data_IF_717670026801
#
_entry.id   IF_717670026801
#
_cell.length_a   1.000
_cell.length_b   1.000
_cell.length_c   1.000
_cell.angle_alpha   90.00
_cell.angle_beta   90.00
_cell.angle_gamma   90.00
#
_symmetry.space_group_name_H-M   'P 1'
#
loop_
_entity.id
_entity.type
_entity.pdbx_description
1 polymer ?
#
# COMPACT_ATOMS: atom_id res chain seq x y z
N UNK A 1 -21.20 1.48 -37.27
CA UNK A 1 -21.81 1.53 -36.53
C UNK A 1 -21.66 0.86 -35.41
N UNK A 2 -20.85 1.20 -34.70
CA UNK A 2 -20.29 0.74 -33.40
C UNK A 2 -21.08 0.56 -32.37
N UNK A 3 -21.31 -0.58 -31.98
CA UNK A 3 -22.02 -1.07 -30.92
C UNK A 3 -20.66 -0.12 -29.68
N UNK A 4 -21.32 0.17 -28.98
CA UNK A 4 -21.15 0.70 -27.83
C UNK A 4 -21.67 -0.09 -26.73
N UNK A 5 -20.85 -1.21 -26.38
CA UNK A 5 -20.98 -2.37 -25.28
C UNK A 5 -20.91 -1.61 -23.85
N UNK A 6 -22.45 -0.53 -23.46
CA UNK A 6 -22.37 0.14 -22.39
C UNK A 6 -22.98 -1.79 -21.01
N UNK A 7 -21.78 -1.98 -20.75
CA UNK A 7 -22.06 -2.43 -19.26
C UNK A 7 -21.76 -1.82 -17.78
N UNK A 8 -22.91 -0.95 -17.92
CA UNK A 8 -23.09 0.01 -16.53
C UNK A 8 -23.76 -1.07 -15.87
N UNK A 9 -23.37 -1.54 -14.84
CA UNK A 9 -23.92 -2.41 -13.60
C UNK A 9 -24.72 -1.27 -12.61
N UNK A 10 -25.32 -0.73 -12.88
CA UNK A 10 -25.97 0.49 -12.21
C UNK A 10 -26.75 -0.41 -10.62
N UNK A 11 -25.64 -1.61 -9.99
CA UNK A 11 -26.04 -1.46 -8.72
C UNK A 11 -24.98 -0.47 -8.01
N UNK A 12 -26.19 -0.03 -6.87
CA UNK A 12 -24.99 0.81 -6.06
C UNK A 12 -24.26 0.00 -5.34
N UNK A 13 -22.70 0.81 -5.54
CA UNK A 13 -21.14 0.11 -4.90
C UNK A 13 -22.15 0.04 -3.25
N UNK A 14 -21.63 -0.87 -2.40
CA UNK A 14 -21.67 -0.87 -1.21
C UNK A 14 -20.82 -0.04 -0.25
N UNK A 15 -21.46 1.10 0.29
CA UNK A 15 -20.81 2.06 1.19
C UNK A 15 -19.88 1.18 2.68
N UNK A 16 -18.45 1.29 2.15
CA UNK A 16 -18.07 0.25 3.06
C UNK A 16 -18.41 0.91 4.44
N UNK A 17 -18.31 2.82 4.52
CA UNK A 17 -18.25 3.39 5.87
C UNK A 17 -19.45 2.82 6.58
N UNK A 18 -20.46 2.23 5.99
CA UNK A 18 -21.35 1.34 6.92
C UNK A 18 -21.34 -0.21 7.78
N UNK A 19 -19.98 -0.21 7.14
CA UNK A 19 -19.94 -1.75 7.64
C UNK A 19 -19.48 -1.39 9.28
N UNK A 20 -20.66 -2.08 10.12
CA UNK A 20 -20.31 -2.36 11.04
C UNK A 20 -19.65 -3.75 11.99
N UNK A 21 -18.88 -3.77 12.65
CA UNK A 21 -17.72 -4.38 14.00
C UNK A 21 -17.90 -4.30 15.14
N UNK A 22 -18.48 -5.29 15.90
CA UNK A 22 -18.15 -4.81 17.29
C UNK A 22 -16.67 -5.43 17.84
N UNK A 23 -16.06 -4.40 17.75
CA UNK A 23 -14.31 -4.71 18.38
C UNK A 23 -14.49 -5.50 19.94
N UNK A 24 -15.69 -5.39 20.73
CA UNK A 24 -15.42 -5.96 22.38
C UNK A 24 -14.76 -7.46 22.10
N UNK A 25 -13.84 -7.76 22.96
CA UNK A 25 -13.09 -7.01 23.61
C UNK A 25 -12.06 -6.51 22.87
N UNK A 26 -11.38 -6.96 21.66
CA UNK A 26 -10.29 -6.69 20.62
C UNK A 26 -10.76 -4.60 20.67
N UNK A 27 -9.99 -4.12 21.14
CA UNK A 27 -9.99 -2.67 20.69
C UNK A 27 -9.46 -2.14 19.41
N UNK A 28 -10.12 -2.29 18.50
CA UNK A 28 -9.61 -1.34 16.90
C UNK A 28 -9.92 -0.23 16.56
N UNK A 29 -9.04 -0.09 15.83
CA UNK A 29 -8.72 1.02 14.91
C UNK A 29 -9.23 0.78 13.65
N UNK A 30 -10.01 1.63 13.04
CA UNK A 30 -10.92 1.27 11.94
C UNK A 30 -11.02 3.07 11.68
N UNK A 31 -9.93 3.07 10.16
CA UNK A 31 -9.65 4.12 9.41
C UNK A 31 -10.08 3.59 7.94
N UNK A 32 -10.22 5.33 7.50
CA UNK A 32 -11.13 4.92 5.53
C UNK A 32 -10.20 5.81 5.43
N UNK A 33 -9.68 5.82 3.92
CA UNK A 33 -8.60 6.67 3.41
C UNK A 33 -9.72 7.39 2.03
N UNK A 34 -10.90 5.80 1.37
CA UNK A 34 -12.01 6.45 0.34
C UNK A 34 -12.81 5.27 0.71
N UNK A 35 -13.99 5.87 -0.08
CA UNK A 35 -15.55 5.37 0.71
C UNK A 35 -15.81 4.15 0.00
N UNK A 36 -14.73 3.11 -0.30
CA UNK A 36 -14.18 1.88 -0.61
C UNK A 36 -13.59 1.66 -0.69
N UNK A 37 -12.64 1.56 0.54
CA UNK A 37 -11.62 0.50 1.85
C UNK A 37 -12.02 0.99 3.53
N UNK A 38 -11.90 -0.33 3.30
CA UNK A 38 -11.38 0.36 5.13
C UNK A 38 -10.10 -0.58 5.93
N UNK A 39 -9.01 0.20 6.47
CA UNK A 39 -8.34 -0.37 7.53
C UNK A 39 -8.60 -0.80 8.64
N UNK A 40 -8.76 -1.67 8.96
CA UNK A 40 -9.01 -2.20 10.49
C UNK A 40 -8.16 -3.24 11.19
N UNK A 41 -7.78 -1.98 12.28
CA UNK A 41 -6.58 -3.22 12.98
C UNK A 41 -6.79 -2.91 14.52
N UNK A 42 -5.96 -4.41 14.44
CA UNK A 42 -6.13 -4.49 15.99
C UNK A 42 -4.78 -4.56 16.67
N UNK A 43 -3.95 -5.60 17.53
CA UNK A 43 -2.88 -5.51 18.53
C UNK A 43 -1.72 -6.09 17.54
N UNK A 44 -2.47 -7.57 16.99
CA UNK A 44 -1.79 -8.26 16.63
C UNK A 44 -1.83 -8.45 14.93
N UNK A 45 -3.22 -7.88 15.00
CA UNK A 45 -3.46 -8.36 13.05
C UNK A 45 -3.93 -6.86 12.34
N UNK A 46 -4.12 -6.60 11.13
CA UNK A 46 -4.47 -5.94 10.27
C UNK A 46 -5.44 -6.74 9.23
N UNK A 47 -6.51 -5.67 9.05
CA UNK A 47 -7.50 -6.45 7.89
C UNK A 47 -7.80 -5.26 7.18
N UNK A 48 -7.80 -5.27 5.99
CA UNK A 48 -8.47 -4.56 4.85
C UNK A 48 -9.92 -5.02 4.04
N UNK A 49 -10.96 -4.30 4.02
CA UNK A 49 -11.86 -4.74 3.94
C UNK A 49 -12.68 -3.81 2.32
N UNK A 50 -12.77 -4.28 1.37
CA UNK A 50 -12.99 -3.82 0.17
C UNK A 50 -14.63 -4.78 -0.24
N UNK A 51 -15.70 -3.63 -1.30
CA UNK A 51 -17.06 -4.02 -1.61
C UNK A 51 -16.15 -4.59 -2.75
N UNK A 52 -17.29 -6.25 -2.76
CA UNK A 52 -17.33 -6.39 -4.71
C UNK A 52 -18.72 -6.36 -5.06
N UNK A 53 -18.74 -5.97 -5.98
CA UNK A 53 -19.50 -5.95 -6.85
C UNK A 53 -20.08 -7.34 -7.30
N UNK A 54 -21.55 -7.96 -7.52
CA UNK A 54 -21.95 -9.18 -7.88
C UNK A 54 -20.78 -9.97 -8.62
N UNK A 55 -20.24 -9.66 -9.56
CA UNK A 55 -19.62 -10.64 -10.42
C UNK A 55 -18.08 -10.76 -10.03
N UNK A 56 -17.16 -9.51 -9.07
CA UNK A 56 -16.26 -10.04 -8.26
C UNK A 56 -16.48 -10.67 -7.45
N UNK A 57 -17.40 -10.92 -7.12
CA UNK A 57 -17.78 -11.73 -5.51
C UNK A 57 -17.80 -13.31 -5.87
N UNK A 58 -18.81 -13.82 -7.27
CA UNK A 58 -18.64 -14.84 -8.36
C UNK A 58 -17.20 -14.83 -8.73
N UNK A 59 -16.45 -14.31 -9.19
CA UNK A 59 -14.94 -14.59 -9.52
C UNK A 59 -14.27 -15.00 -8.75
N UNK A 60 -14.20 -13.96 -7.26
CA UNK A 60 -12.73 -14.55 -6.33
C UNK A 60 -13.28 -15.67 -5.51
N UNK A 61 -14.74 -15.82 -5.38
CA UNK A 61 -15.43 -16.82 -4.28
C UNK A 61 -14.92 -18.45 -5.45
N UNK A 62 -14.51 -18.13 -6.88
CA UNK A 62 -14.27 -19.42 -8.05
C UNK A 62 -12.84 -19.44 -7.65
N UNK A 63 -12.24 -18.34 -7.31
CA UNK A 63 -10.55 -18.20 -7.51
C UNK A 63 -10.35 -18.93 -6.33
N UNK A 64 -10.71 -18.61 -5.05
CA UNK A 64 -10.72 -19.30 -3.48
C UNK A 64 -11.26 -21.19 -3.80
N UNK A 65 -12.39 -20.85 -4.66
CA UNK A 65 -12.49 -22.51 -4.85
C UNK A 65 -11.35 -23.84 -5.39
N UNK A 66 -10.72 -22.87 -6.43
CA UNK A 66 -9.80 -23.23 -6.81
C UNK A 66 -8.45 -23.47 -6.32
N UNK A 67 -8.24 -22.65 -5.36
CA UNK A 67 -6.89 -22.69 -4.34
C UNK A 67 -7.04 -23.66 -3.23
N UNK A 68 -8.20 -23.89 -3.02
CA UNK A 68 -8.75 -25.78 -2.09
C UNK A 68 -8.57 -26.50 -2.76
N UNK A 69 -9.13 -26.46 -4.35
CA UNK A 69 -9.15 -27.84 -4.67
C UNK A 69 -7.32 -27.94 -5.48
N UNK A 70 -6.45 -27.20 -5.73
CA UNK A 70 -5.09 -27.05 -6.29
C UNK A 70 -4.07 -27.80 -4.67
N UNK A 71 -5.06 -27.74 -3.15
CA UNK A 71 -4.24 -28.19 -2.15
C UNK A 71 -3.13 -26.68 -1.97
N UNK A 72 -3.03 -26.03 -2.55
CA UNK A 72 -2.98 -25.11 -1.48
C UNK A 72 -2.70 -24.67 0.21
N UNK A 73 -1.97 -24.79 1.14
CA UNK A 73 -2.46 -25.18 2.32
C UNK A 73 -3.58 -23.98 2.99
N UNK A 74 -4.65 -24.54 3.01
CA UNK A 74 -5.68 -23.96 2.77
C UNK A 74 -6.55 -24.28 3.68
N UNK A 75 -7.13 -23.52 4.72
CA UNK A 75 -7.97 -24.14 6.00
C UNK A 75 -9.62 -23.50 5.14
N UNK A 76 -10.72 -24.20 4.53
CA UNK A 76 -11.72 -23.77 4.07
C UNK A 76 -12.64 -23.79 5.02
N UNK A 77 -13.82 -22.93 5.43
CA UNK A 77 -14.71 -23.02 6.21
C UNK A 77 -15.74 -22.01 6.12
N UNK A 78 -17.10 -22.34 6.16
CA UNK A 78 -18.35 -21.67 6.69
C UNK A 78 -18.81 -20.85 7.78
N UNK A 79 -18.48 -19.64 8.41
CA UNK A 79 -18.89 -19.26 9.73
C UNK A 79 -19.98 -18.31 9.30
N UNK A 80 -21.25 -18.52 10.23
CA UNK A 80 -22.49 -18.10 10.89
C UNK A 80 -21.75 -16.76 11.37
N UNK A 81 -22.61 -15.70 10.63
CA UNK A 81 -22.48 -14.40 11.35
C UNK A 81 -23.77 -14.24 12.70
N UNK A 82 -23.20 -13.76 13.76
CA UNK A 82 -24.47 -13.28 15.02
C UNK A 82 -25.22 -12.57 14.21
N UNK A 83 -25.51 -11.57 13.16
CA UNK A 83 -26.53 -10.97 12.52
C UNK A 83 -27.15 -12.10 11.54
N UNK A 84 -28.36 -12.22 11.14
CA UNK A 84 -29.19 -12.78 10.50
C UNK A 84 -29.09 -12.38 8.77
N UNK A 85 -28.64 -13.63 8.15
CA UNK A 85 -28.37 -13.14 6.29
C UNK A 85 -26.73 -13.09 6.62
N UNK A 86 -26.01 -13.25 7.64
CA UNK A 86 -24.72 -12.75 7.34
C UNK A 86 -23.73 -14.24 7.18
N UNK A 87 -23.08 -14.21 6.50
CA UNK A 87 -22.52 -15.43 6.20
C UNK A 87 -20.56 -15.33 5.89
N UNK A 88 -19.85 -15.71 6.64
CA UNK A 88 -18.56 -15.67 6.46
C UNK A 88 -17.82 -16.88 5.54
N UNK A 89 -17.37 -17.16 4.47
CA UNK A 89 -16.13 -17.53 4.02
C UNK A 89 -15.10 -17.42 4.18
N UNK A 90 -14.63 -18.59 4.61
CA UNK A 90 -12.70 -18.30 5.60
C UNK A 90 -12.20 -19.50 4.81
N UNK A 91 -11.41 -18.76 4.12
CA UNK A 91 -9.54 -19.71 3.40
C UNK A 91 -8.60 -18.61 4.44
N UNK A 92 -8.00 -19.51 5.33
CA UNK A 92 -6.51 -19.96 5.76
C UNK A 92 -5.34 -19.62 5.30
N UNK A 93 -4.28 -19.47 5.28
CA UNK A 93 -2.77 -19.71 4.74
C UNK A 93 -2.22 -19.93 5.85
N UNK A 94 -1.08 -20.66 5.39
CA UNK A 94 0.15 -20.70 6.40
C UNK A 94 -0.05 -21.06 7.38
N UNK A 95 -0.94 -22.07 8.20
CA UNK A 95 -1.36 -22.38 8.91
C UNK A 95 -0.35 -23.90 9.90
N UNK A 96 -0.29 -22.86 11.22
CA UNK A 96 0.82 -23.79 12.34
C UNK A 96 0.16 -24.44 12.75
N UNK A 97 0.74 -25.28 14.06
CA UNK A 97 0.05 -26.02 14.84
C UNK A 97 0.00 -25.22 15.62
N UNK A 98 -1.55 -25.55 16.47
CA UNK A 98 -2.22 -24.54 17.16
C UNK A 98 -3.11 -23.40 16.78
N UNK A 99 -4.14 -23.69 15.53
CA UNK A 99 -4.78 -22.27 15.22
C UNK A 99 -4.85 -21.43 14.62
N UNK A 100 -3.57 -20.93 14.18
CA UNK A 100 -2.26 -19.71 13.77
C UNK A 100 -2.23 -19.81 12.37
N UNK A 101 -2.58 -18.78 11.81
CA UNK A 101 -2.38 -17.67 10.56
C UNK A 101 -1.18 -17.03 10.36
N UNK A 102 -0.44 -17.02 9.03
CA UNK A 102 0.02 -15.79 8.98
C UNK A 102 -0.61 -14.95 7.69
N UNK A 103 -2.01 -15.74 7.62
CA UNK A 103 -3.01 -14.84 6.22
C UNK A 103 -4.35 -15.42 6.28
N UNK A 104 -5.26 -14.70 5.88
CA UNK A 104 -6.52 -15.14 6.13
C UNK A 104 -6.91 -14.26 5.24
N UNK A 105 -7.43 -14.87 4.03
CA UNK A 105 -8.52 -14.41 3.17
C UNK A 105 -9.79 -14.51 3.47
N UNK A 106 -10.60 -14.22 3.78
CA UNK A 106 -12.53 -14.07 4.04
C UNK A 106 -13.12 -12.94 3.14
N UNK A 107 -14.39 -13.82 2.33
CA UNK A 107 -15.55 -13.15 1.81
C UNK A 107 -16.99 -13.47 3.40
N UNK A 108 -17.35 -11.70 2.85
CA UNK A 108 -18.54 -11.61 4.15
C UNK A 108 -19.49 -11.17 3.21
N UNK A 109 -21.07 -12.34 3.38
CA UNK A 109 -21.84 -11.41 2.59
C UNK A 109 -22.37 -11.52 3.63
N UNK A 110 -23.48 -9.82 3.13
CA UNK A 110 -24.17 -9.35 4.36
C UNK A 110 -25.94 -8.88 3.59
N UNK A 111 -26.09 -10.08 3.24
CA UNK A 111 -27.73 -10.14 2.55
C UNK A 111 -27.39 -9.71 1.33
N UNK A 112 -27.61 -9.08 -0.04
CA UNK A 112 -27.42 -9.12 -1.28
C UNK A 112 -25.85 -8.69 -1.48
N UNK A 113 -24.95 -8.19 -0.26
CA UNK A 113 -23.63 -7.31 -0.36
C UNK A 113 -22.65 -8.39 -0.62
N UNK A 114 -21.95 -8.00 -0.70
CA UNK A 114 -20.26 -8.64 -0.28
C UNK A 114 -19.08 -7.69 -0.50
N UNK A 115 -18.14 -8.35 0.91
CA UNK A 115 -17.10 -7.56 1.00
C UNK A 115 -16.15 -9.10 1.24
N UNK A 116 -15.10 -8.29 0.42
CA UNK A 116 -13.58 -9.02 0.76
C UNK A 116 -12.99 -8.59 1.96
N UNK A 117 -12.52 -9.15 2.77
CA UNK A 117 -11.39 -8.67 3.92
C UNK A 117 -9.95 -10.02 3.78
N UNK A 118 -9.01 -8.71 3.56
CA UNK A 118 -7.36 -10.28 3.78
C UNK A 118 -7.35 -9.26 5.00
N UNK A 119 -6.52 -10.28 5.24
CA UNK A 119 -6.28 -10.40 6.81
C UNK A 119 -4.58 -10.48 7.20
N UNK A 120 -3.63 -10.12 8.03
CA UNK A 120 -2.32 -10.35 7.85
C UNK A 120 -1.83 -9.90 9.11
N UNK A 121 -0.54 -10.76 9.64
CA UNK A 121 -0.19 -10.20 11.13
C UNK A 121 0.56 -9.15 10.87
N UNK A 122 0.48 -8.52 12.20
CA UNK A 122 1.22 -6.64 12.13
C UNK A 122 2.85 -7.05 12.03
N UNK A 123 3.15 -7.68 12.40
CA UNK A 123 5.00 -8.55 12.16
C UNK A 123 5.24 -9.32 11.13
N UNK A 124 6.24 -9.08 10.76
CA UNK A 124 6.68 -10.10 9.41
C UNK A 124 6.84 -11.58 10.30
N UNK A 125 6.52 -12.29 9.61
CA UNK A 125 6.72 -14.26 9.38
C UNK A 125 6.44 -14.38 11.17
N UNK A 126 5.33 -12.99 11.79
CA UNK A 126 4.22 -13.78 13.04
C UNK A 126 3.35 -14.51 12.45
N UNK A 127 1.90 -14.93 13.14
CA UNK A 127 1.26 -15.38 13.35
C UNK A 127 0.01 -14.92 13.86
N UNK A 128 -1.45 -14.63 13.61
CA UNK A 128 -2.76 -14.11 14.38
C UNK A 128 -3.03 -15.20 14.81
N UNK A 129 -3.93 -15.52 15.78
CA UNK A 129 -5.13 -15.91 16.03
C UNK A 129 -6.10 -16.18 15.07
N UNK A 130 -6.99 -17.37 14.46
CA UNK A 130 -8.05 -17.46 13.51
C UNK A 130 -9.15 -16.78 14.43
N UNK A 131 -9.01 -17.91 15.60
CA UNK A 131 -10.65 -17.15 16.46
C UNK A 131 -10.78 -16.39 16.94
N UNK A 132 -9.45 -15.51 16.87
CA UNK A 132 -10.07 -13.69 17.01
C UNK A 132 -10.66 -12.81 16.00
N UNK A 133 -9.87 -13.12 14.86
CA UNK A 133 -10.28 -12.37 13.46
C UNK A 133 -11.59 -13.04 13.15
N UNK A 134 -12.19 -14.30 13.56
CA UNK A 134 -13.22 -14.46 12.95
C UNK A 134 -14.55 -14.18 13.98
N UNK A 135 -14.11 -13.92 15.72
CA UNK A 135 -14.71 -13.62 16.03
C UNK A 135 -15.43 -12.01 16.00
N UNK A 136 -14.71 -11.22 15.70
CA UNK A 136 -14.81 -9.93 15.07
C UNK A 136 -15.95 -9.75 13.62
N UNK A 137 -15.40 -10.81 12.54
CA UNK A 137 -16.39 -10.64 11.99
C UNK A 137 -17.37 -11.30 11.75
N UNK A 138 -17.62 -12.09 12.99
CA UNK A 138 -18.56 -12.86 13.28
C UNK A 138 -20.04 -11.56 13.55
N UNK A 139 -19.65 -10.39 14.00
CA UNK A 139 -20.37 -9.30 14.20
C UNK A 139 -20.62 -8.68 13.16
N UNK A 140 -20.49 -8.79 12.25
CA UNK A 140 -20.47 -7.90 10.75
C UNK A 140 -21.92 -7.71 10.33
N UNK A 141 -22.10 -6.40 10.38
CA UNK A 141 -23.81 -6.01 9.88
C UNK A 141 -23.83 -4.73 9.30
N UNK A 142 -24.25 -4.54 8.24
CA UNK A 142 -24.70 -2.98 7.62
C UNK A 142 -25.29 -2.24 8.52
N UNK A 143 -24.90 -0.67 8.84
CA UNK A 143 -25.53 0.41 9.60
C UNK A 143 -26.58 0.73 8.64
N UNK A 144 -27.33 1.30 9.17
CA UNK A 144 -27.88 2.40 8.37
C UNK A 144 -27.37 4.08 8.08
N UNK A 145 -26.70 4.23 8.71
CA UNK A 145 -25.49 5.23 8.98
C UNK A 145 -24.24 4.87 9.04
N UNK A 146 -22.87 5.70 7.91
CA UNK A 146 -22.18 5.46 8.57
C UNK A 146 -21.23 5.02 9.72
N UNK A 147 -20.60 4.15 10.39
CA UNK A 147 -19.97 3.56 11.08
C UNK A 147 -18.74 3.99 11.46
N UNK A 148 -18.51 4.89 10.83
CA UNK A 148 -16.78 5.66 11.03
C UNK A 148 -16.49 6.00 12.08
N UNK A 149 -15.46 5.53 12.93
CA UNK A 149 -15.06 6.49 14.37
C UNK A 149 -14.42 7.68 13.91
N UNK A 150 -13.90 7.74 12.86
CA UNK A 150 -13.04 8.83 12.54
C UNK A 150 -12.86 9.11 10.56
N UNK A 151 -13.14 9.60 10.35
CA UNK A 151 -12.33 10.06 9.02
C UNK A 151 -11.12 10.90 9.12
N UNK A 152 -10.20 10.09 8.34
CA UNK A 152 -8.58 10.39 8.48
C UNK A 152 -8.16 10.51 6.90
N UNK A 153 -7.31 11.72 7.15
CA UNK A 153 -6.54 12.40 6.06
C UNK A 153 -5.43 11.27 5.44
N UNK A 154 -4.99 10.81 4.12
CA UNK A 154 -4.13 9.82 4.29
C UNK A 154 -2.56 10.45 4.67
N UNK A 155 -2.59 9.29 4.97
CA UNK A 155 -0.51 9.82 5.89
C UNK A 155 0.45 10.73 5.70
N UNK A 156 0.05 11.22 3.96
CA UNK A 156 1.25 11.94 3.55
C UNK A 156 0.60 13.43 4.10
N UNK A 157 -0.65 13.35 3.67
CA UNK A 157 -1.39 15.02 4.04
C UNK A 157 -1.16 14.91 5.51
N UNK A 158 -1.53 14.07 6.50
CA UNK A 158 -1.48 14.68 7.50
C UNK A 158 -0.22 15.07 8.07
N UNK A 159 0.89 14.55 7.05
CA UNK A 159 2.33 14.65 7.51
C UNK A 159 2.61 16.56 7.05
N UNK A 160 2.40 16.55 5.78
CA UNK A 160 2.06 18.06 5.64
C UNK A 160 1.76 18.62 5.77
N UNK A 161 0.26 18.77 6.63
CA UNK A 161 -0.15 19.54 7.71
C UNK A 161 0.45 20.40 9.06
N UNK A 162 1.41 18.57 9.62
CA UNK A 162 2.03 19.10 10.37
C UNK A 162 3.47 18.76 10.62
N UNK A 163 3.80 19.21 9.49
CA UNK A 163 5.47 19.18 9.16
C UNK A 163 6.48 20.07 9.93
N UNK A 164 7.18 20.05 10.87
CA UNK A 164 8.25 20.64 11.28
C UNK A 164 8.87 21.37 9.92
N UNK A 165 9.72 22.33 10.25
CA UNK A 165 10.86 22.68 9.67
C UNK A 165 12.55 21.95 9.57
N UNK A 166 12.44 20.65 10.19
CA UNK A 166 13.48 19.76 10.52
C UNK A 166 13.20 18.59 9.75
N UNK A 167 11.68 18.61 9.30
CA UNK A 167 11.43 17.66 8.39
C UNK A 167 11.41 17.17 7.23
N UNK A 168 11.58 16.30 6.25
CA UNK A 168 11.71 16.28 4.92
C UNK A 168 10.26 16.69 4.34
N UNK A 169 10.85 17.75 2.89
CA UNK A 169 9.96 18.30 2.24
C UNK A 169 8.93 18.10 1.73
N UNK A 170 8.52 16.20 1.37
CA UNK A 170 7.79 15.35 0.83
C UNK A 170 8.45 13.86 1.21
N UNK A 171 7.26 13.31 2.37
CA UNK A 171 7.26 11.72 2.33
C UNK A 171 6.14 10.63 1.52
N UNK A 172 7.08 9.67 0.83
CA UNK A 172 6.18 8.86 0.25
C UNK A 172 6.24 7.32 0.78
N UNK A 173 5.01 6.77 0.86
CA UNK A 173 5.22 5.01 0.89
C UNK A 173 4.69 4.64 -0.58
N UNK A 174 5.59 3.64 -1.07
CA UNK A 174 5.34 3.18 -2.20
C UNK A 174 5.52 1.81 -2.07
N UNK A 175 4.04 0.75 -2.29
CA UNK A 175 3.97 -0.52 -2.48
C UNK A 175 4.65 -1.32 -3.51
N UNK A 176 5.40 -2.14 -3.44
CA UNK A 176 6.92 -2.51 -4.21
C UNK A 176 6.28 -4.16 -4.83
N UNK A 177 5.23 -3.74 -6.39
CA UNK A 177 5.86 -5.01 -6.87
C UNK A 177 7.25 -4.97 -7.24
N UNK A 178 8.24 -5.95 -7.72
CA UNK A 178 9.57 -5.83 -7.94
C UNK A 178 9.51 -4.94 -9.71
N UNK A 179 9.46 -3.62 -9.19
CA UNK A 179 9.40 -2.61 -10.03
C UNK A 179 10.36 -1.23 -9.78
N UNK A 180 11.22 -0.73 -10.67
CA UNK A 180 11.88 -0.02 -10.55
C UNK A 180 11.50 1.24 -9.88
N UNK A 181 12.15 2.06 -9.13
CA UNK A 181 11.37 3.65 -8.56
C UNK A 181 12.25 4.58 -9.56
N UNK A 182 10.95 5.50 -10.07
CA UNK A 182 11.25 6.05 -10.69
C UNK A 182 11.07 7.60 -10.19
N UNK A 183 11.89 8.76 -10.68
CA UNK A 183 11.52 10.08 -9.84
C UNK A 183 11.95 11.08 -11.38
N UNK A 184 10.65 12.19 -11.61
CA UNK A 184 11.31 12.54 -12.71
C UNK A 184 9.78 13.46 -13.53
N UNK A 185 9.67 13.74 -14.48
CA UNK A 185 8.75 13.97 -15.22
C UNK A 185 7.77 12.49 -15.74
N UNK A 186 6.36 12.23 -15.05
CA UNK A 186 5.53 11.04 -15.48
C UNK A 186 5.41 11.15 -16.89
N UNK A 187 4.96 12.17 -17.35
CA UNK A 187 4.29 12.07 -18.89
C UNK A 187 5.83 11.76 -20.11
N UNK A 188 6.79 12.75 -19.72
CA UNK A 188 8.27 12.13 -20.42
C UNK A 188 8.30 10.57 -20.33
N UNK A 189 8.06 9.83 -19.12
CA UNK A 189 8.22 8.62 -18.91
C UNK A 189 6.87 7.61 -20.35
N UNK A 190 5.89 7.89 -20.28
CA UNK A 190 4.90 7.04 -20.96
C UNK A 190 5.02 7.44 -22.58
N UNK A 191 5.95 8.70 -22.49
CA UNK A 191 6.00 8.59 -24.33
C UNK A 191 7.59 8.18 -24.48
N UNK A 192 8.50 7.81 -23.90
CA UNK A 192 9.94 6.58 -24.04
C UNK A 192 9.32 5.31 -23.38
N UNK A 193 8.63 4.89 -22.77
CA UNK A 193 8.00 3.57 -22.81
C UNK A 193 7.38 3.17 -24.48
N UNK A 194 6.58 4.13 -24.92
CA UNK A 194 6.07 3.70 -26.12
C UNK A 194 6.70 3.52 -27.50
N UNK A 195 8.38 3.76 -27.14
CA UNK A 195 9.20 4.03 -27.90
C UNK A 195 10.68 3.22 -28.03
N UNK A 196 10.65 2.92 -26.62
CA UNK A 196 11.89 1.96 -26.69
C UNK A 196 11.68 1.12 -25.58
N UNK A 197 12.95 -0.11 -25.72
CA UNK A 197 13.05 -1.04 -24.94
C UNK A 197 13.97 -0.24 -23.83
N UNK A 198 13.10 -0.03 -22.70
CA UNK A 198 13.46 0.26 -21.20
C UNK A 198 13.61 -0.40 -20.33
N UNK A 199 14.27 -1.71 -20.44
CA UNK A 199 14.80 -2.98 -19.70
C UNK A 199 16.40 -2.56 -18.99
N UNK A 200 16.35 -2.67 -17.79
CA UNK A 200 17.86 -1.99 -17.17
C UNK A 200 18.50 -3.26 -17.43
N UNK A 201 20.32 -2.96 -17.83
CA UNK A 201 21.11 -3.56 -17.66
C UNK A 201 21.90 -4.14 -16.48
N UNK A 202 22.70 -5.22 -16.35
CA UNK A 202 23.52 -5.88 -14.95
C UNK A 202 24.18 -4.41 -14.49
N UNK A 203 24.43 -3.41 -15.43
CA UNK A 203 25.83 -2.46 -14.79
C UNK A 203 25.06 -1.36 -14.31
N UNK A 204 23.49 -1.19 -14.65
CA UNK A 204 22.81 -0.37 -14.20
C UNK A 204 22.24 -0.31 -12.74
N UNK A 205 21.94 -2.21 -12.82
CA UNK A 205 21.48 -2.39 -11.37
C UNK A 205 22.51 -2.62 -10.48
N UNK A 206 24.11 -2.92 -11.13
CA UNK A 206 24.70 -2.73 -10.02
C UNK A 206 25.45 -1.34 -9.32
N UNK A 207 25.31 -0.12 -10.37
CA UNK A 207 24.98 1.04 -10.03
C UNK A 207 23.94 1.75 -8.98
N UNK A 208 23.10 0.53 -8.92
CA UNK A 208 22.06 1.37 -7.65
C UNK A 208 20.88 2.04 -8.91
N UNK A 209 21.25 1.93 -10.00
CA UNK A 209 20.15 3.05 -11.13
C UNK A 209 20.93 3.82 -12.25
N UNK A 210 20.13 4.81 -12.36
CA UNK A 210 19.99 5.14 -14.25
C UNK A 210 19.64 6.70 -13.98
N UNK A 211 20.09 7.31 -15.35
CA UNK A 211 19.12 8.69 -15.57
C UNK A 211 18.95 8.33 -17.32
N UNK A 212 17.24 7.47 -17.56
CA UNK A 212 16.76 7.35 -18.86
C UNK A 212 17.15 8.56 -19.37
N UNK A 213 16.64 10.10 -19.02
CA UNK A 213 16.61 11.25 -19.18
C UNK A 213 17.36 12.18 -18.71
N UNK A 214 17.61 13.74 -19.10
CA UNK A 214 17.74 14.71 -18.19
C UNK A 214 16.87 14.90 -17.25
N UNK A 215 15.56 14.87 -17.45
CA UNK A 215 14.75 15.09 -16.35
C UNK A 215 13.92 13.60 -15.74
N UNK A 216 14.76 12.05 -15.98
CA UNK A 216 14.32 11.21 -15.58
C UNK A 216 15.30 10.14 -15.17
N UNK A 217 14.75 9.73 -13.94
CA UNK A 217 15.93 9.14 -13.00
C UNK A 217 15.47 7.54 -13.07
N UNK A 218 15.53 6.77 -12.45
CA UNK A 218 15.64 5.56 -12.37
C UNK A 218 16.67 5.13 -11.25
N UNK A 219 16.13 4.55 -10.13
CA UNK A 219 17.01 3.54 -9.01
C UNK A 219 16.62 2.53 -8.30
N UNK A 220 16.83 1.20 -7.92
CA UNK A 220 16.60 0.03 -7.97
C UNK A 220 17.15 -0.20 -6.31
N UNK A 221 15.86 -0.47 -5.91
CA UNK A 221 16.08 -0.58 -4.51
C UNK A 221 16.41 -2.55 -3.94
N UNK A 222 17.34 -2.09 -2.89
CA UNK A 222 17.79 -3.07 -2.72
C UNK A 222 16.82 -4.47 -1.82
N UNK A 223 17.18 -5.42 -2.07
CA UNK A 223 16.08 -6.35 -1.71
C UNK A 223 14.92 -6.72 -1.85
N UNK A 224 14.02 -6.18 -2.37
CA UNK A 224 12.72 -6.28 -3.19
C UNK A 224 12.14 -6.52 -1.91
N UNK A 225 11.84 -5.22 -0.95
CA UNK A 225 10.94 -5.17 0.10
C UNK A 225 9.18 -4.96 -0.50
N UNK A 226 8.44 -5.36 0.24
CA UNK A 226 6.82 -5.09 0.17
C UNK A 226 6.83 -3.90 -0.14
N UNK A 227 7.33 -2.80 0.89
CA UNK A 227 7.27 -1.12 0.40
C UNK A 227 8.38 -0.92 0.75
N UNK A 228 8.73 0.65 0.28
CA UNK A 228 9.54 1.58 0.82
C UNK A 228 8.81 2.67 1.12
N UNK A 229 9.97 3.36 2.08
CA UNK A 229 9.44 4.91 2.73
C UNK A 229 10.73 5.81 1.93
N UNK A 230 9.81 7.44 0.88
CA UNK A 230 10.54 7.83 -0.04
C UNK A 230 10.52 9.15 1.14
N UNK A 231 12.34 10.14 1.23
CA UNK A 231 11.87 10.61 2.04
C UNK A 231 12.60 12.04 1.08
N UNK A 232 11.71 13.21 0.88
CA UNK A 232 12.18 14.36 -0.13
C UNK A 232 12.96 15.21 0.54
N UNK A 233 14.05 15.74 0.05
CA UNK A 233 14.72 17.04 0.69
C UNK A 233 14.97 17.81 -0.27
N UNK A 234 14.56 19.22 -0.49
CA UNK A 234 14.71 20.08 -1.70
C UNK A 234 15.45 21.33 -1.05
N UNK A 235 16.81 21.58 -1.71
CA UNK A 235 17.60 22.61 -1.47
C UNK A 235 18.27 22.71 0.10
N UNK A 236 17.79 21.53 0.71
CA UNK A 236 19.01 21.32 1.83
C UNK A 236 19.15 19.77 1.88
N UNK A 237 19.62 19.32 3.41
CA UNK A 237 19.68 18.33 3.78
C UNK A 237 19.43 17.84 4.98
N UNK A 238 19.26 16.31 5.17
CA UNK A 238 18.72 16.06 6.60
C UNK A 238 19.54 16.25 7.84
N UNK A 239 19.42 17.12 8.92
CA UNK A 239 20.74 16.54 9.72
C UNK A 239 21.28 15.05 9.86
N UNK A 240 22.17 14.63 9.72
CA UNK A 240 22.50 13.46 9.52
C UNK A 240 22.81 13.18 11.04
N UNK A 241 21.62 12.63 11.76
CA UNK A 241 21.91 11.58 13.32
C UNK A 241 22.14 10.31 12.62
N UNK A 242 21.96 9.92 11.98
CA UNK A 242 22.04 8.51 11.23
C UNK A 242 22.98 8.13 10.23
N UNK A 243 23.48 6.64 9.98
CA UNK A 243 24.70 6.85 8.94
C UNK A 243 23.97 6.68 7.79
N UNK A 244 24.29 6.92 6.65
CA UNK A 244 23.13 7.12 4.77
C UNK A 244 24.58 6.46 3.88
N UNK A 245 24.08 5.50 3.13
CA UNK A 245 24.32 4.75 2.23
C UNK A 245 23.89 5.11 0.98
N UNK A 246 25.03 5.83 -0.04
CA UNK A 246 24.36 6.46 -1.10
C UNK A 246 24.21 5.16 -2.10
N UNK A 247 23.42 5.06 -2.75
CA UNK A 247 22.75 4.42 -3.85
C UNK A 247 23.02 4.61 -5.46
N UNK A 248 22.66 6.02 -5.62
CA UNK A 248 22.51 6.33 -6.78
C UNK A 248 22.87 8.06 -6.41
N UNK A 249 23.58 8.42 -8.06
CA UNK A 249 23.49 9.97 -7.75
C UNK A 249 23.30 10.57 -9.55
N UNK A 250 22.39 11.47 -9.99
CA UNK A 250 22.63 11.95 -11.37
C UNK A 250 22.19 13.66 -11.16
N UNK A 251 22.35 13.86 -12.12
CA UNK A 251 21.51 15.25 -12.65
C UNK A 251 20.53 14.99 -12.85
N UNK A 252 19.44 15.96 -12.31
CA UNK A 252 17.67 15.76 -12.69
C UNK A 252 17.36 17.15 -13.09
N UNK A 253 16.64 17.87 -14.32
CA UNK A 253 16.09 19.16 -14.58
C UNK A 253 14.59 18.87 -14.15
N UNK A 254 14.12 19.66 -13.75
CA UNK A 254 12.59 19.79 -13.17
C UNK A 254 12.43 21.15 -14.44
N UNK A 255 11.36 20.88 -14.98
CA UNK A 255 10.47 21.53 -16.29
C UNK A 255 9.56 22.19 -16.16
N UNK A 256 8.48 21.45 -14.88
CA UNK A 256 7.13 21.67 -15.24
C UNK A 256 6.88 21.80 -13.58
N UNK A 257 7.48 22.24 -12.72
CA UNK A 257 7.34 23.10 -11.62
C UNK A 257 6.77 21.58 -10.46
N UNK A 258 7.29 20.47 -10.97
CA UNK A 258 6.76 19.52 -9.92
C UNK A 258 8.06 18.18 -10.71
N UNK A 259 7.88 16.97 -9.58
CA UNK A 259 8.48 15.74 -9.97
C UNK A 259 7.20 14.96 -9.40
N UNK A 260 7.16 13.73 -10.22
CA UNK A 260 6.72 12.29 -9.98
C UNK A 260 7.84 11.82 -9.14
N UNK A 261 7.51 10.59 -8.10
CA UNK A 261 7.98 9.48 -7.82
C UNK A 261 6.73 8.42 -7.71
N UNK A 262 7.38 7.67 -8.27
CA UNK A 262 6.64 6.27 -8.58
C UNK A 262 7.64 5.24 -9.20
N UNK A 263 6.46 4.08 -8.84
CA UNK A 263 6.57 2.52 -9.22
C UNK A 263 5.00 1.93 -9.38
N UNK A 264 5.15 0.98 -10.78
CA UNK A 264 4.25 1.00 -11.02
C UNK A 264 2.96 1.67 -11.18
N UNK A 265 2.10 1.34 -11.15
CA UNK A 265 0.82 2.39 -11.10
C UNK A 265 0.47 3.64 -9.72
N UNK A 266 1.89 3.30 -8.87
CA UNK A 266 1.14 4.08 -7.83
C UNK A 266 2.11 5.63 -7.94
N UNK A 267 1.40 6.31 -8.41
CA UNK A 267 2.31 8.08 -8.54
C UNK A 267 1.94 8.71 -7.34
N UNK A 268 3.17 9.76 -7.12
CA UNK A 268 3.14 10.65 -5.94
C UNK A 268 3.74 11.90 -6.61
N UNK A 269 3.24 12.84 -6.37
CA UNK A 269 3.26 14.26 -6.97
C UNK A 269 3.86 14.99 -6.06
N UNK A 270 4.89 15.85 -6.24
CA UNK A 270 5.15 17.14 -5.05
C UNK A 270 5.96 18.28 -6.15
N UNK A 271 5.78 19.71 -5.92
CA UNK A 271 5.82 20.44 -5.97
C UNK A 271 7.17 20.49 -6.16
N UNK A 272 8.07 21.22 -7.38
CA UNK A 272 9.50 21.58 -7.08
C UNK A 272 9.86 22.85 -8.28
N UNK A 273 10.66 24.13 -7.32
CA UNK A 273 10.92 25.08 -8.49
C UNK A 273 11.17 24.73 -10.13
N UNK A 274 11.67 24.65 -11.01
CA UNK A 274 11.61 24.44 -12.34
C UNK A 274 13.36 24.99 -11.73
N UNK A 275 14.28 24.20 -12.42
CA UNK A 275 15.71 24.05 -12.50
C UNK A 275 16.44 23.14 -12.81
N UNK A 276 17.26 22.94 -12.54
CA UNK A 276 18.87 21.68 -12.85
C UNK A 276 19.26 21.48 -11.06
N UNK A 277 18.99 20.36 -10.65
CA UNK A 277 19.24 19.86 -9.58
C UNK A 277 20.29 18.32 -9.57
N UNK A 278 21.57 18.51 -8.79
CA UNK A 278 22.16 17.14 -8.44
C UNK A 278 21.38 16.72 -7.50
N UNK A 279 20.68 15.27 -8.22
CA UNK A 279 20.03 14.45 -7.07
C UNK A 279 20.65 13.36 -6.67
N UNK A 280 20.71 13.09 -5.25
CA UNK A 280 21.53 11.98 -4.56
C UNK A 280 20.67 11.46 -4.06
N UNK A 281 20.30 10.02 -3.99
CA UNK A 281 19.50 9.04 -3.06
C UNK A 281 20.96 8.05 -2.40
N UNK A 282 20.20 8.27 -1.09
CA UNK A 282 20.37 7.30 0.10
C UNK A 282 19.67 6.57 0.22
N UNK A 283 20.24 5.45 0.74
CA UNK A 283 19.29 4.10 2.18
C UNK A 283 19.99 4.68 3.08
N UNK A 284 18.95 4.69 4.36
CA UNK A 284 19.14 4.47 6.23
C UNK A 284 18.41 3.92 6.48
N UNK A 285 19.54 3.47 7.80
CA UNK A 285 19.02 2.15 8.71
C UNK A 285 18.78 1.06 7.97
N UNK A 286 19.54 0.53 6.60
CA UNK A 286 19.46 -0.45 5.87
C UNK A 286 19.55 -1.63 6.61
N UNK A 287 18.67 -2.57 6.28
CA UNK A 287 18.27 -4.38 6.74
C UNK A 287 17.65 -3.68 8.68
N UNK A 288 17.35 -3.43 9.25
CA UNK A 288 16.62 -3.09 9.82
C UNK A 288 15.45 -3.83 10.10
N UNK A 289 14.20 -2.88 9.39
CA UNK A 289 12.94 -3.57 9.22
C UNK A 289 12.36 -2.69 8.20
N UNK A 290 12.27 -3.02 7.14
CA UNK A 290 11.21 -2.34 6.01
C UNK A 290 10.09 -3.80 5.54
N UNK A 291 9.95 -4.57 5.78
CA UNK A 291 8.69 -5.56 5.44
C UNK A 291 7.61 -5.57 6.39
N UNK A 292 7.86 -4.91 7.90
CA UNK A 292 6.87 -4.97 8.55
C UNK A 292 5.17 -4.53 8.17
N UNK A 293 4.47 -4.93 7.98
CA UNK A 293 3.03 -4.66 7.82
C UNK A 293 2.29 -3.35 8.99
N UNK A 294 3.49 -2.19 9.01
CA UNK A 294 3.05 -0.71 9.40
C UNK A 294 1.59 -0.31 8.64
N UNK A 295 0.67 0.39 9.50
CA UNK A 295 -0.06 0.95 8.99
C UNK A 295 0.82 2.48 8.50
N UNK A 296 0.51 3.09 7.41
CA UNK A 296 1.17 4.11 6.64
C UNK A 296 1.31 5.49 7.80
N UNK A 297 0.30 5.66 8.69
CA UNK A 297 1.05 6.83 9.71
C UNK A 297 1.99 6.22 10.58
N UNK A 298 2.52 4.91 11.05
CA UNK A 298 3.43 3.83 11.36
C UNK A 298 4.67 3.87 10.46
N UNK A 299 4.45 3.93 9.61
CA UNK A 299 5.49 4.13 8.63
C UNK A 299 6.18 5.71 8.73
N UNK A 300 5.26 6.53 8.45
CA UNK A 300 5.54 7.95 8.49
C UNK A 300 5.83 8.83 9.75
N UNK A 301 5.47 7.78 11.07
CA UNK A 301 6.39 8.67 11.98
C UNK A 301 7.42 7.71 12.34
N UNK A 302 7.94 6.63 12.07
CA UNK A 302 9.15 5.89 12.56
C UNK A 302 10.39 6.20 11.76
N UNK A 303 11.29 6.90 12.47
CA UNK A 303 12.35 7.32 11.76
C UNK A 303 13.69 6.47 12.04
N UNK A 304 13.20 5.15 12.57
CA UNK A 304 14.04 3.94 13.19
C UNK A 304 14.05 2.80 11.76
N UNK A 305 12.97 3.24 10.99
CA UNK A 305 12.72 2.43 9.53
C UNK A 305 14.00 2.46 8.35
N UNK A 306 14.31 1.56 7.65
CA UNK A 306 14.66 1.46 6.40
C UNK A 306 13.94 2.62 5.51
N UNK A 307 14.53 3.12 5.17
CA UNK A 307 13.85 4.06 4.24
C UNK A 307 14.96 4.77 2.77
N UNK A 308 14.59 5.35 2.01
CA UNK A 308 15.15 5.96 1.05
C UNK A 308 15.14 7.57 0.86
N UNK A 309 16.42 8.42 1.15
CA UNK A 309 16.37 9.56 1.35
C UNK A 309 16.79 10.64 0.17
N UNK A 310 15.98 11.13 -0.90
CA UNK A 310 16.00 11.56 -1.86
C UNK A 310 16.06 13.21 -2.20
N UNK A 311 17.59 13.14 -2.01
CA UNK A 311 18.31 14.85 -1.60
C UNK A 311 18.30 15.90 -3.40
N UNK A 312 17.03 16.82 -3.81
CA UNK A 312 17.49 17.22 -4.50
C UNK A 312 18.02 19.28 -4.02
N UNK A 313 19.87 19.19 -4.92
CA UNK A 313 20.10 20.29 -4.64
C UNK A 313 20.21 20.95 -6.04
N UNK A 314 20.14 22.27 -5.64
CA UNK A 314 20.13 22.87 -7.20
C UNK A 314 21.30 23.15 -7.72
N UNK A 315 21.91 23.07 -9.06
CA UNK A 315 22.82 23.10 -9.61
C UNK A 315 23.05 25.08 -10.00
N UNK A 316 24.05 25.61 -9.32
CA UNK A 316 23.97 27.27 -9.47
C UNK A 316 24.39 27.74 -11.08
#
# INVERSE_FOLDING_TARGET
MSEVEQQTSDAPRLNLLRLALDGSPTKLEIESFQDDELSIAARKWRMIATPLDPDGAKNLTRVMQQMVQNRTAVNPGILAGDTPGVQIHRYLRGYGSHGRAAHGDYLIECGDDWVFVMVVARAPHDEFEAAEVERVLATASLAEEPALDRQVLPAWEEFLQNRQESDPDGKFLISLEPAPIMIGNFDLFEELEDQADLSPDDDDVQRGGRALDRQLIEFYVLDEPLSIRCDLWVNREPEVSQPRELVFRSKLEVAIGRIEIWSADEIYQYEVPNGKYDASIYVVERGKICDDDLTDREFFRRDDLERYEIVLKPIG
#
